data_IF_153472545888
#
_entry.id   IF_153472545888
#
_cell.length_a   1.000
_cell.length_b   1.000
_cell.length_c   1.000
_cell.angle_alpha   90.00
_cell.angle_beta   90.00
_cell.angle_gamma   90.00
#
_symmetry.space_group_name_H-M   'P 1'
#
loop_
_entity.id
_entity.type
_entity.pdbx_description
1 polymer ?
#
# COMPACT_ATOMS: atom_id res chain seq x y z
N UNK A 1 5.76 6.85 -3.51
CA UNK A 1 4.75 6.09 -4.58
C UNK A 1 3.39 6.82 -3.70
N UNK A 2 2.57 7.02 -5.02
CA UNK A 2 1.34 8.20 -4.88
C UNK A 2 0.31 6.87 -4.62
N UNK A 3 -0.82 7.19 -3.45
CA UNK A 3 -1.95 6.15 -3.91
C UNK A 3 -2.92 7.16 -4.47
N UNK A 4 -4.20 7.51 -5.46
CA UNK A 4 -4.71 8.17 -6.17
C UNK A 4 -6.46 7.00 -5.82
N UNK A 5 -7.56 7.70 -5.44
CA UNK A 5 -9.01 7.30 -5.59
C UNK A 5 -9.77 7.91 -6.67
N UNK A 6 -10.40 7.12 -7.38
CA UNK A 6 -11.58 7.78 -8.00
C UNK A 6 -12.88 7.44 -7.94
N UNK A 7 -13.73 8.44 -7.45
CA UNK A 7 -15.01 8.79 -7.03
C UNK A 7 -15.85 8.76 -8.09
N UNK A 8 -16.82 7.47 -7.90
CA UNK A 8 -17.61 7.35 -9.20
C UNK A 8 -18.81 8.21 -9.27
N UNK A 9 -19.28 9.12 -8.34
CA UNK A 9 -20.47 10.00 -8.22
C UNK A 9 -19.99 11.17 -8.62
N UNK A 10 -18.77 11.48 -8.39
CA UNK A 10 -18.31 13.24 -8.88
C UNK A 10 -17.46 12.89 -10.47
N UNK A 11 -16.99 11.88 -10.44
CA UNK A 11 -16.16 11.42 -11.48
C UNK A 11 -14.68 12.25 -11.57
N UNK A 12 -13.87 11.96 -10.38
CA UNK A 12 -13.19 13.02 -10.16
C UNK A 12 -11.92 11.90 -9.33
N UNK A 13 -10.38 12.04 -9.58
CA UNK A 13 -9.33 11.22 -8.88
C UNK A 13 -9.05 12.15 -8.32
N UNK A 14 -8.79 11.67 -6.64
CA UNK A 14 -7.93 12.85 -5.65
C UNK A 14 -6.70 12.05 -5.45
N UNK A 15 -6.03 12.53 -4.47
CA UNK A 15 -4.64 11.68 -4.26
C UNK A 15 -5.17 11.49 -2.77
N UNK A 16 -4.41 10.26 -2.22
CA UNK A 16 -4.59 9.68 -0.89
C UNK A 16 -3.58 10.50 -0.50
N UNK A 17 -3.81 10.92 0.56
CA UNK A 17 -3.01 11.58 1.60
C UNK A 17 -2.13 9.94 2.30
N UNK A 18 -1.00 9.67 2.30
CA UNK A 18 -0.07 9.08 2.67
C UNK A 18 1.47 8.88 3.27
N UNK A 19 1.68 10.32 3.35
CA UNK A 19 2.54 11.28 4.44
C UNK A 19 1.71 11.43 5.43
N UNK A 20 2.53 10.96 6.82
CA UNK A 20 2.56 10.80 7.84
C UNK A 20 3.47 11.45 8.55
N UNK A 21 3.42 13.19 8.60
CA UNK A 21 4.63 13.91 8.93
C UNK A 21 4.88 13.60 10.37
N UNK A 22 4.11 13.04 11.23
CA UNK A 22 4.03 13.10 12.63
C UNK A 22 4.04 11.85 13.56
N UNK A 23 3.87 10.95 12.93
CA UNK A 23 3.46 9.41 13.51
C UNK A 23 3.71 7.75 13.21
N UNK A 24 4.71 7.50 13.87
CA UNK A 24 5.00 5.83 13.49
C UNK A 24 4.32 4.99 12.47
N UNK A 25 4.01 5.53 11.34
CA UNK A 25 3.50 4.45 10.37
C UNK A 25 4.97 3.91 9.69
N UNK A 26 4.32 2.69 9.04
CA UNK A 26 5.41 2.01 8.35
C UNK A 26 5.61 2.32 6.91
N UNK A 27 6.61 2.47 6.14
CA UNK A 27 7.38 2.97 4.81
C UNK A 27 6.09 2.23 4.42
N UNK A 28 5.32 3.76 3.01
CA UNK A 28 5.17 3.05 1.90
C UNK A 28 5.89 2.26 1.42
N UNK A 29 5.36 1.28 0.40
CA UNK A 29 6.26 0.49 -0.46
C UNK A 29 7.05 1.23 -1.11
N UNK A 30 8.41 0.78 -1.68
CA UNK A 30 9.35 1.30 -3.14
C UNK A 30 8.36 1.30 -3.99
N UNK A 31 8.88 2.80 -5.33
CA UNK A 31 8.13 2.39 -6.51
C UNK A 31 8.76 1.01 -7.31
N UNK A 32 7.72 0.57 -7.70
CA UNK A 32 7.49 -0.90 -8.59
C UNK A 32 6.60 -1.07 -9.23
N UNK A 33 6.44 -1.57 -10.38
CA UNK A 33 6.10 -1.83 -11.36
C UNK A 33 5.11 -3.81 -11.62
N UNK A 34 4.39 -4.47 -12.05
CA UNK A 34 3.55 -5.62 -12.30
C UNK A 34 3.74 -6.18 -10.52
N UNK A 35 3.19 -4.90 -9.30
CA UNK A 35 3.17 -5.97 -8.27
C UNK A 35 1.45 -5.83 -8.45
N UNK A 36 0.90 -7.06 -7.78
CA UNK A 36 -0.80 -7.12 -7.23
C UNK A 36 -1.32 -6.46 -5.99
N UNK A 37 -2.30 -5.76 -6.14
CA UNK A 37 -3.04 -5.04 -5.44
C UNK A 37 -4.54 -6.04 -4.98
N UNK A 38 -4.87 -5.87 -3.46
CA UNK A 38 -5.96 -6.71 -3.68
C UNK A 38 -6.46 -5.73 -2.17
N UNK A 39 -8.03 -5.93 -1.71
CA UNK A 39 -8.88 -4.91 -1.10
C UNK A 39 -9.21 -6.20 -0.26
N UNK A 40 -9.20 -5.88 1.24
CA UNK A 40 -9.39 -6.95 2.04
C UNK A 40 -10.23 -6.45 3.00
N UNK A 41 -11.48 -6.55 3.63
CA UNK A 41 -12.15 -5.75 4.82
C UNK A 41 -11.98 -4.30 4.42
N UNK A 42 -11.06 -3.33 5.18
CA UNK A 42 -10.54 -2.34 5.31
C UNK A 42 -9.09 -2.23 5.34
N UNK A 43 -8.54 -3.15 4.45
CA UNK A 43 -7.47 -3.02 4.12
C UNK A 43 -6.76 -3.22 3.15
N UNK A 44 -5.95 -2.45 1.96
CA UNK A 44 -5.36 -2.90 0.80
C UNK A 44 -3.91 -3.32 1.39
N UNK A 45 -3.96 -4.48 0.08
CA UNK A 45 -2.66 -4.86 0.49
C UNK A 45 -1.64 -5.13 -0.98
N UNK A 46 -0.83 -4.73 -0.75
CA UNK A 46 0.29 -4.77 -1.93
C UNK A 46 1.84 -5.79 -2.00
N UNK A 47 1.17 -6.76 -3.04
CA UNK A 47 2.63 -7.56 -2.95
C UNK A 47 3.43 -7.60 -4.15
N UNK A 48 4.43 -8.16 -4.07
CA UNK A 48 5.51 -8.68 -5.42
C UNK A 48 5.98 -7.26 -6.14
N UNK A 49 5.85 -7.79 -7.06
CA UNK A 49 6.51 -6.67 -8.63
C UNK A 49 8.10 -6.40 -8.20
N UNK A 50 8.66 -5.39 -9.21
CA UNK A 50 9.35 -5.17 -9.67
C UNK A 50 9.98 -4.01 -9.04
N UNK A 51 10.50 -3.53 -8.48
CA UNK A 51 11.68 -2.22 -7.57
C UNK A 51 13.04 -2.49 -8.01
N UNK A 52 13.56 -1.16 -8.59
CA UNK A 52 14.35 -0.63 -9.39
C UNK A 52 14.91 -2.15 -10.10
N UNK A 53 16.26 -2.64 -9.15
CA UNK A 53 16.54 -4.12 -9.74
C UNK A 53 16.61 -5.13 -8.93
N UNK A 54 15.41 -4.67 -8.00
CA UNK A 54 15.54 -6.13 -7.16
C UNK A 54 13.99 -6.96 -7.01
N UNK A 55 13.13 -8.17 -6.75
CA UNK A 55 11.99 -8.81 -6.51
C UNK A 55 11.70 -8.60 -5.34
N UNK A 56 11.01 -7.38 -4.75
CA UNK A 56 11.00 -7.55 -3.38
C UNK A 56 9.50 -8.95 -3.35
N UNK A 57 9.67 -9.11 -1.94
CA UNK A 57 8.64 -10.44 -1.56
C UNK A 57 7.99 -10.22 -0.81
N UNK A 58 8.21 -8.56 -0.19
CA UNK A 58 7.47 -8.10 0.68
C UNK A 58 5.95 -8.13 0.49
N UNK A 59 5.18 -7.82 1.43
CA UNK A 59 4.09 -7.64 1.84
C UNK A 59 3.02 -6.66 2.57
N UNK A 60 2.70 -5.45 1.73
CA UNK A 60 2.62 -4.36 2.43
C UNK A 60 0.86 -4.21 2.33
N UNK A 61 0.83 -3.52 3.56
CA UNK A 61 -0.44 -3.51 4.03
C UNK A 61 -0.91 -1.66 4.12
N UNK A 62 -2.06 -1.30 3.87
CA UNK A 62 -2.47 0.06 3.54
C UNK A 62 -3.73 0.00 4.49
N UNK A 63 -4.24 0.91 5.38
CA UNK A 63 -5.21 0.71 6.65
C UNK A 63 -5.86 1.66 5.64
N UNK A 64 -7.27 1.46 5.77
CA UNK A 64 -8.51 2.76 5.19
C UNK A 64 -8.61 3.43 6.22
N UNK A 65 -8.57 2.77 7.53
CA UNK A 65 -9.43 3.83 8.54
C UNK A 65 -8.54 4.58 9.20
N UNK A 66 -6.82 4.08 9.45
CA UNK A 66 -5.84 5.19 9.87
C UNK A 66 -4.93 5.52 8.36
N UNK A 67 -5.40 5.22 7.60
CA UNK A 67 -4.44 6.09 6.20
C UNK A 67 -3.14 5.63 6.51
N UNK A 68 -2.43 4.40 7.39
CA UNK A 68 -1.16 4.33 7.35
C UNK A 68 -1.17 2.93 6.83
N UNK A 69 0.27 2.92 6.23
CA UNK A 69 1.34 1.91 5.25
C UNK A 69 1.95 0.89 7.09
N UNK A 70 1.83 -0.32 6.20
CA UNK A 70 2.84 -1.00 7.52
C UNK A 70 3.23 -2.57 6.78
N UNK A 71 4.09 -2.74 7.58
CA UNK A 71 5.00 -4.53 6.28
C UNK A 71 4.62 -5.29 7.43
N UNK A 72 3.90 -6.74 6.23
CA UNK A 72 2.52 -7.40 7.34
C UNK A 72 4.36 -8.85 6.91
N UNK A 73 4.15 -8.84 8.54
CA UNK A 73 5.24 -10.25 8.59
C UNK A 73 4.58 -11.47 8.76
N UNK A 74 4.39 -12.61 7.92
CA UNK A 74 3.94 -13.91 7.28
C UNK A 74 4.22 -14.37 8.54
N UNK A 75 3.29 -15.01 9.59
CA UNK A 75 3.92 -16.35 10.29
C UNK A 75 4.74 -16.93 9.26
N UNK A 76 5.68 -17.48 10.78
CA UNK A 76 6.50 -18.91 10.22
C UNK A 76 5.67 -19.90 9.90
N UNK A 77 6.00 -20.64 8.98
CA UNK A 77 5.14 -21.99 8.67
C UNK A 77 5.53 -22.78 9.69
N UNK A 78 4.47 -23.48 10.24
CA UNK A 78 4.36 -24.38 11.46
C UNK A 78 5.02 -25.77 10.95
#
# INVERSE_FOLDING_TARGET
NALFQFDFETNTWSRVCTEHLLRSAGPAPARRYGHVMLHHARHLYVFGGAADSTLPSDLHCYDLDTQMWSVVQPASDS
#
